data_IF_266782803794
#
_entry.id   IF_266782803794
#
_cell.length_a   1.000
_cell.length_b   1.000
_cell.length_c   1.000
_cell.angle_alpha   90.00
_cell.angle_beta   90.00
_cell.angle_gamma   90.00
#
_symmetry.space_group_name_H-M   'P 1'
#
loop_
_entity.id
_entity.type
_entity.pdbx_description
1 polymer ?
#
# COMPACT_ATOMS: atom_id res chain seq x y z
N UNK A 1 -2.16 3.88 9.61
CA UNK A 1 -2.49 2.63 9.82
C UNK A 1 -1.75 1.93 10.70
N UNK A 2 -2.20 1.24 12.00
CA UNK A 2 -1.56 0.69 12.77
C UNK A 2 -1.27 -1.23 12.82
N UNK A 3 -0.72 -1.97 12.64
CA UNK A 3 -0.95 -3.47 12.77
C UNK A 3 -0.05 -3.81 13.52
N UNK A 4 -0.44 -4.98 14.21
CA UNK A 4 0.29 -5.81 15.13
C UNK A 4 1.81 -7.03 14.40
N UNK A 5 2.57 -7.30 14.53
CA UNK A 5 3.24 -8.23 14.12
C UNK A 5 2.61 -10.02 14.69
N UNK A 6 2.41 -10.67 14.06
CA UNK A 6 2.16 -11.69 14.33
C UNK A 6 2.89 -13.19 14.14
N UNK A 7 2.57 -14.12 14.46
CA UNK A 7 3.69 -15.76 14.15
C UNK A 7 3.78 -15.54 12.83
N UNK A 8 2.11 -15.50 11.86
CA UNK A 8 2.46 -15.86 10.63
C UNK A 8 3.12 -15.11 10.06
N UNK A 9 3.55 -13.83 10.48
CA UNK A 9 4.32 -12.90 9.35
C UNK A 9 5.83 -13.20 9.64
N UNK A 10 6.35 -13.18 10.60
CA UNK A 10 7.90 -13.92 10.82
C UNK A 10 8.31 -15.20 10.20
N UNK A 11 9.26 -15.10 10.18
CA UNK A 11 10.27 -16.17 9.72
C UNK A 11 10.93 -16.76 10.52
N UNK A 12 11.89 -18.23 10.51
CA UNK A 12 12.73 -18.81 11.53
C UNK A 12 13.44 -18.02 12.22
N UNK A 13 14.13 -17.08 11.77
CA UNK A 13 14.95 -16.10 12.41
C UNK A 13 14.37 -14.80 13.64
N UNK A 14 12.76 -15.14 13.55
CA UNK A 14 11.89 -14.00 14.31
C UNK A 14 11.76 -13.08 13.98
N UNK A 15 12.83 -13.06 13.05
CA UNK A 15 11.85 -11.53 12.09
C UNK A 15 11.00 -11.41 10.93
N UNK A 16 9.95 -10.23 11.07
CA UNK A 16 8.81 -10.23 9.67
C UNK A 16 9.92 -10.72 8.50
N UNK A 17 9.36 -11.31 8.04
CA UNK A 17 9.62 -12.50 6.88
C UNK A 17 9.45 -11.22 5.72
N UNK A 18 10.69 -10.61 4.89
CA UNK A 18 10.34 -9.46 3.75
C UNK A 18 9.52 -9.52 2.93
N UNK A 19 8.90 -10.58 2.51
CA UNK A 19 7.44 -10.00 1.60
C UNK A 19 6.11 -9.69 2.13
N UNK A 20 6.40 -10.00 3.58
CA UNK A 20 5.29 -9.49 4.68
C UNK A 20 5.09 -7.63 4.63
N UNK A 21 6.18 -6.98 4.42
CA UNK A 21 6.29 -5.90 4.30
C UNK A 21 5.01 -5.18 3.29
N UNK A 22 5.37 -5.74 2.32
CA UNK A 22 4.47 -5.40 0.89
C UNK A 22 3.12 -5.73 1.42
N UNK A 23 2.69 -6.78 1.96
CA UNK A 23 1.87 -6.97 2.21
C UNK A 23 0.50 -6.25 3.21
N UNK A 24 1.51 -5.46 4.08
CA UNK A 24 1.00 -4.78 5.17
C UNK A 24 0.64 -3.38 3.92
N UNK A 25 1.74 -2.97 3.57
CA UNK A 25 1.58 -1.98 2.18
C UNK A 25 0.35 -1.99 1.64
N UNK A 26 -0.01 -3.11 0.89
CA UNK A 26 -1.22 -3.60 0.05
C UNK A 26 -2.15 -3.19 1.20
N UNK A 27 -2.70 -3.56 2.31
CA UNK A 27 -3.48 -3.71 3.27
C UNK A 27 -3.44 -1.97 3.82
N UNK A 28 -2.74 -1.33 3.96
CA UNK A 28 -2.63 0.50 3.96
C UNK A 28 -3.32 0.69 2.90
N UNK A 29 -3.04 0.52 1.66
CA UNK A 29 -3.40 1.17 -0.04
C UNK A 29 -5.28 1.12 0.18
N UNK A 30 -5.91 -0.31 0.55
CA UNK A 30 -6.82 -0.23 0.60
C UNK A 30 -8.05 0.12 2.16
N UNK A 31 -7.20 0.27 2.77
CA UNK A 31 -7.84 0.82 3.98
C UNK A 31 -8.16 2.29 3.76
N UNK A 32 -7.17 2.85 2.44
CA UNK A 32 -7.66 4.35 2.17
C UNK A 32 -9.23 4.68 1.82
N UNK A 33 -9.28 3.38 0.77
CA UNK A 33 -11.10 3.05 0.62
C UNK A 33 -11.58 2.98 1.87
N UNK A 34 -11.56 2.02 2.34
CA UNK A 34 -12.32 1.41 3.52
C UNK A 34 -12.88 2.60 4.32
N UNK A 35 -11.53 2.70 4.61
CA UNK A 35 -12.07 4.04 5.62
C UNK A 35 -12.99 5.15 4.92
N UNK A 36 -13.32 5.21 4.11
CA UNK A 36 -14.09 6.12 3.43
C UNK A 36 -15.38 5.07 2.74
N UNK A 37 -15.43 4.23 3.39
CA UNK A 37 -16.48 3.61 2.65
C UNK A 37 -16.75 3.14 1.18
N UNK A 38 -15.92 2.88 0.96
CA UNK A 38 -15.90 2.39 -0.42
C UNK A 38 -14.76 1.22 -0.59
N UNK A 39 -14.93 0.15 -1.93
CA UNK A 39 -14.15 -0.78 -2.13
C UNK A 39 -13.05 0.50 -2.63
N UNK A 40 -11.89 -0.89 -2.96
CA UNK A 40 -10.60 0.00 -3.87
C UNK A 40 -10.71 -0.81 -5.16
N UNK A 41 -11.49 -1.13 -5.61
CA UNK A 41 -11.92 -1.57 -7.10
C UNK A 41 -13.52 -0.91 -7.51
N UNK A 42 -14.70 -0.89 -8.96
CA UNK A 42 -15.48 -0.70 -8.51
C UNK A 42 -15.66 -1.78 -10.04
N UNK A 43 -16.97 -1.20 -10.65
CA UNK A 43 -17.20 -2.63 -11.48
C UNK A 43 -16.89 -2.86 -12.83
N UNK A 44 -15.98 -2.27 -12.89
CA UNK A 44 -15.14 -2.29 -14.51
C UNK A 44 -13.74 -1.80 -13.98
N UNK A 45 -13.10 -1.36 -13.00
CA UNK A 45 -11.43 -1.16 -13.13
C UNK A 45 -11.28 -1.45 -11.68
N UNK A 46 -9.82 -1.70 -11.51
CA UNK A 46 -9.05 -2.24 -10.35
C UNK A 46 -7.47 -1.13 -10.84
N UNK A 47 -6.78 -1.48 -9.58
CA UNK A 47 -5.60 -1.33 -9.34
C UNK A 47 -4.43 -2.49 -9.85
N UNK A 48 -3.57 -2.58 -10.17
CA UNK A 48 -2.09 -3.37 -10.56
C UNK A 48 -1.05 -2.88 -10.23
N UNK A 49 0.14 -3.42 -9.02
CA UNK A 49 1.08 -3.13 -9.13
C UNK A 49 1.85 -3.05 -10.57
N UNK A 50 2.47 -2.24 -10.78
CA UNK A 50 3.08 -1.92 -12.09
C UNK A 50 4.73 -2.00 -11.81
N UNK A 51 5.23 -1.25 -10.85
CA UNK A 51 6.81 -1.56 -10.35
C UNK A 51 7.02 -1.27 -8.79
N UNK A 52 7.91 -1.28 -7.98
CA UNK A 52 7.91 -0.83 -6.69
C UNK A 52 9.44 -0.98 -6.70
N UNK A 53 9.82 0.11 -5.88
CA UNK A 53 11.30 -0.08 -5.38
C UNK A 53 11.11 0.24 -3.31
N UNK A 54 12.08 -0.56 -3.01
CA UNK A 54 11.79 -0.88 -1.52
C UNK A 54 13.00 -1.06 -0.86
N UNK A 55 13.05 -0.37 0.24
CA UNK A 55 14.44 -0.57 1.32
C UNK A 55 14.02 -0.61 2.42
N UNK A 56 14.84 -2.00 2.89
CA UNK A 56 14.50 -2.39 4.29
C UNK A 56 15.45 -2.05 5.13
N UNK A 57 15.10 -1.14 5.93
CA UNK A 57 16.22 -0.29 6.91
C UNK A 57 16.45 -0.88 7.98
N UNK A 58 15.21 -1.46 8.79
CA UNK A 58 15.60 -2.24 10.25
C UNK A 58 14.44 -3.55 10.06
N UNK A 59 14.56 -4.32 10.74
CA UNK A 59 13.65 -5.62 11.01
C UNK A 59 12.41 -5.19 12.10
N UNK A 60 11.13 -6.00 11.69
CA UNK A 60 10.42 -5.64 12.83
C UNK A 60 10.62 -7.33 13.46
N UNK A 61 10.02 -7.30 14.91
CA UNK A 61 9.35 -8.39 15.59
C UNK A 61 8.40 -9.28 15.79
N UNK A 62 7.90 -10.49 16.29
CA UNK A 62 6.90 -10.90 17.11
C UNK A 62 6.66 -9.85 17.74
N UNK A 63 5.28 -9.20 17.96
CA UNK A 63 4.47 -8.50 19.02
C UNK A 63 4.93 -6.78 18.44
N UNK A 64 5.41 -6.43 17.95
CA UNK A 64 6.14 -5.36 17.75
C UNK A 64 4.46 -4.66 16.85
N UNK A 65 4.48 -3.09 17.15
CA UNK A 65 3.43 -2.53 16.33
C UNK A 65 4.03 -1.51 15.33
N UNK A 66 3.24 -1.42 14.29
CA UNK A 66 3.74 -0.57 13.09
C UNK A 66 3.11 0.17 12.68
N UNK A 67 3.53 1.37 12.45
CA UNK A 67 2.69 2.22 11.63
C UNK A 67 2.83 2.53 10.48
N UNK A 68 1.59 2.33 9.44
CA UNK A 68 2.00 2.71 8.09
C UNK A 68 0.99 3.96 7.54
N UNK A 69 2.40 4.52 6.63
CA UNK A 69 2.44 6.12 6.60
C UNK A 69 1.96 6.12 4.92
N UNK A 70 1.10 6.29 3.79
CA UNK A 70 0.68 6.82 2.85
C UNK A 70 1.03 8.08 2.47
N UNK A 71 1.17 8.02 1.22
CA UNK A 71 1.76 9.34 0.70
C UNK A 71 1.19 9.59 -1.04
N UNK A 72 0.31 9.99 -1.30
CA UNK A 72 0.98 10.45 -2.77
C UNK A 72 1.54 11.04 -3.67
N UNK A 73 2.31 10.86 -4.22
CA UNK A 73 3.88 11.46 -5.06
C UNK A 73 3.22 11.71 -6.38
N UNK A 74 2.56 10.98 -6.98
CA UNK A 74 1.92 11.30 -8.19
C UNK A 74 0.83 10.66 -8.72
N UNK A 75 -0.33 11.70 -9.22
CA UNK A 75 -1.56 11.02 -9.49
C UNK A 75 -1.55 11.92 -11.32
N UNK A 76 -1.85 10.18 -12.32
CA UNK A 76 -1.69 10.85 -13.56
C UNK A 76 -3.35 9.97 -14.14
N UNK A 77 -3.54 10.47 -15.31
CA UNK A 77 -4.59 9.60 -15.58
C UNK A 77 -5.00 8.18 -15.37
N UNK A 78 -4.20 7.53 -16.23
CA UNK A 78 -4.39 6.32 -15.95
C UNK A 78 -3.10 5.36 -14.62
N UNK A 79 -2.75 6.39 -14.02
CA UNK A 79 -1.44 5.76 -12.74
C UNK A 79 -1.45 6.39 -11.85
N UNK A 80 -0.70 6.15 -10.28
CA UNK A 80 -0.41 6.90 -9.54
C UNK A 80 0.55 6.20 -8.94
N UNK A 81 1.37 7.29 -8.35
CA UNK A 81 2.71 6.85 -7.61
C UNK A 81 2.42 7.33 -6.18
N UNK A 82 2.94 5.89 -5.40
CA UNK A 82 2.76 6.16 -3.93
C UNK A 82 4.17 6.08 -2.95
N UNK A 83 4.42 6.67 -2.16
CA UNK A 83 5.28 6.53 -0.77
C UNK A 83 4.52 6.29 0.25
N UNK A 84 5.06 5.08 0.82
CA UNK A 84 4.24 4.07 1.92
C UNK A 84 5.90 3.92 2.58
N UNK A 85 5.55 4.08 3.72
CA UNK A 85 6.68 4.25 4.97
C UNK A 85 5.75 3.73 5.98
N UNK A 86 7.03 2.74 6.90
CA UNK A 86 6.62 2.07 8.22
C UNK A 86 7.30 2.29 9.34
N UNK A 87 6.70 2.64 10.59
CA UNK A 87 7.41 3.09 11.27
C UNK A 87 7.28 2.20 12.76
N UNK A 88 8.35 1.90 13.69
CA UNK A 88 8.57 1.26 14.63
C UNK A 88 8.26 2.48 15.69
N UNK A 89 7.50 2.47 16.80
CA UNK A 89 7.96 3.56 17.44
C UNK A 89 8.38 5.48 17.15
N UNK A 90 7.93 5.83 15.87
CA UNK A 90 8.84 6.85 15.47
C UNK A 90 10.08 7.01 14.52
N UNK A 91 10.79 5.30 14.88
CA UNK A 91 11.77 5.24 13.41
C UNK A 91 11.16 4.62 12.43
N UNK A 92 11.30 4.91 11.18
CA UNK A 92 11.10 4.75 9.85
C UNK A 92 11.75 3.31 10.31
N UNK A 93 11.73 2.03 9.95
CA UNK A 93 12.12 0.77 9.77
C UNK A 93 11.83 0.49 8.21
N UNK A 94 11.26 1.00 7.23
CA UNK A 94 11.20 0.31 5.76
C UNK A 94 10.41 1.77 5.06
N UNK A 95 10.89 1.64 3.35
CA UNK A 95 9.90 2.36 2.68
C UNK A 95 9.85 1.89 0.98
N UNK A 96 8.95 2.47 0.92
CA UNK A 96 8.97 1.90 -0.46
C UNK A 96 8.08 3.02 -1.53
N UNK A 97 8.65 3.17 -2.72
CA UNK A 97 7.86 3.82 -4.14
C UNK A 97 7.09 2.89 -5.10
N UNK A 98 5.34 3.27 -5.01
CA UNK A 98 5.03 1.71 -5.69
C UNK A 98 4.31 2.47 -6.70
N UNK A 99 4.25 1.84 -7.80
CA UNK A 99 3.39 2.79 -9.20
C UNK A 99 2.71 1.30 -9.41
N UNK A 100 1.18 1.93 -9.59
CA UNK A 100 -0.04 1.53 -9.56
C UNK A 100 -0.57 2.20 -10.74
N UNK A 101 -0.82 1.08 -12.00
CA UNK A 101 -1.84 1.32 -13.00
C UNK A 101 -3.02 1.24 -12.26
N UNK A 102 -3.86 1.88 -13.18
CA UNK A 102 -5.31 1.53 -12.99
C UNK A 102 -6.02 0.45 -14.75
N UNK A 103 -6.55 -0.34 -14.10
CA UNK A 103 -7.68 -1.17 -15.51
C UNK A 103 -8.51 -1.41 -15.68
N UNK A 104 -8.73 -1.73 -16.56
CA UNK A 104 -10.07 -2.38 -16.70
C UNK A 104 -10.14 -4.02 -16.70
N UNK A 105 -10.84 -4.19 -15.58
CA UNK A 105 -10.12 -5.83 -15.57
C UNK A 105 -10.65 -6.94 -16.27
N UNK A 106 -11.78 -6.50 -17.04
CA UNK A 106 -12.03 -7.58 -17.81
C UNK A 106 -11.32 -7.40 -19.35
N UNK A 107 -10.95 -6.48 -19.57
CA UNK A 107 -10.26 -6.37 -21.10
C UNK A 107 -8.87 -6.27 -20.60
N UNK A 108 -8.11 -6.25 -19.25
CA UNK A 108 -6.76 -5.56 -19.02
C UNK A 108 -5.85 -4.45 -19.56
N UNK A 109 -7.08 -3.89 -19.99
CA UNK A 109 -6.15 -2.71 -20.61
C UNK A 109 -6.62 -1.18 -19.43
N UNK A 110 -5.26 -0.33 -19.55
CA UNK A 110 -5.60 0.45 -19.30
C UNK A 110 -6.88 1.70 -19.30
N UNK A 111 -7.33 2.11 -18.02
CA UNK A 111 -8.46 2.58 -17.89
C UNK A 111 -7.83 4.20 -17.24
N UNK A 112 -9.04 5.31 -17.34
CA UNK A 112 -9.01 6.39 -16.21
C UNK A 112 -9.89 5.93 -15.35
N UNK A 113 -8.80 6.79 -13.99
CA UNK A 113 -8.90 6.75 -12.69
C UNK A 113 -10.64 7.77 -12.91
N UNK A 114 -11.55 6.64 -11.97
CA UNK A 114 -12.51 7.08 -11.82
C UNK A 114 -12.80 8.69 -10.32
N UNK A 115 -14.00 9.07 -11.14
CA UNK A 115 -13.91 10.41 -9.96
C UNK A 115 -14.14 10.26 -8.56
N UNK A 116 -15.27 8.94 -8.30
CA UNK A 116 -14.88 8.23 -6.74
C UNK A 116 -13.42 8.03 -6.56
N UNK A 117 -12.74 7.60 -7.32
CA UNK A 117 -11.23 6.71 -6.61
C UNK A 117 -10.65 8.27 -6.99
N UNK A 118 -10.48 9.51 -7.43
CA UNK A 118 -9.51 10.22 -7.22
C UNK A 118 -9.88 10.85 -6.11
N UNK A 119 -11.29 11.12 -5.88
CA UNK A 119 -11.93 11.73 -4.25
C UNK A 119 -10.55 10.78 -3.30
N UNK A 120 -10.62 9.84 -3.28
CA UNK A 120 -10.31 9.08 -1.93
C UNK A 120 -8.76 9.07 -1.98
N UNK A 121 -8.13 9.30 -3.26
CA UNK A 121 -6.82 9.64 -3.16
C UNK A 121 -6.46 11.20 -3.28
N UNK A 122 -7.24 11.78 -3.35
CA UNK A 122 -6.79 12.97 -3.57
C UNK A 122 -6.63 13.70 -1.76
N UNK A 123 -7.91 13.22 -0.94
CA UNK A 123 -7.19 13.09 0.52
C UNK A 123 -6.39 12.52 1.09
N UNK A 124 -5.40 11.94 0.14
CA UNK A 124 -4.10 11.34 1.02
C UNK A 124 -3.06 11.91 0.44
N UNK A 125 -3.21 12.95 -0.31
CA UNK A 125 -2.38 13.95 -0.82
C UNK A 125 -1.02 14.44 0.29
#
# INVERSE_FOLDING_TARGET
MQIRVYYEDTDCGGIVYHSNYLKFCERARSEMFFNRGKMPYNQSLSFVVRSLNASFIKSAKLGDILEIKNLILELKKVQLTLKQEIYKEKEKIFEMEVKLGCINFKSGKPCEITKDFLEVLECNK
#
